data_IF_303955250756
#
_entry.id   IF_303955250756
#
_cell.length_a   1.000
_cell.length_b   1.000
_cell.length_c   1.000
_cell.angle_alpha   90.00
_cell.angle_beta   90.00
_cell.angle_gamma   90.00
#
_symmetry.space_group_name_H-M   'P 1'
#
loop_
_entity.id
_entity.type
_entity.pdbx_description
1 polymer ?
#
# COMPACT_ATOMS: atom_id res chain seq x y z
N UNK A 1 53.31 81.76 -19.04
CA UNK A 1 53.48 81.26 -17.91
C UNK A 1 52.20 80.25 -17.74
N UNK A 2 52.97 79.38 -17.86
CA UNK A 2 52.38 77.44 -18.22
C UNK A 2 52.14 77.38 -16.59
N UNK A 3 51.14 76.20 -16.82
CA UNK A 3 50.62 76.23 -15.03
C UNK A 3 51.53 74.81 -14.72
N UNK A 4 52.23 75.00 -13.74
CA UNK A 4 52.68 72.85 -13.05
C UNK A 4 51.67 72.51 -12.27
N UNK A 5 50.97 71.66 -12.73
CA UNK A 5 50.55 70.85 -12.32
C UNK A 5 51.02 69.44 -11.16
N UNK A 6 50.68 69.49 -10.26
CA UNK A 6 51.16 68.49 -9.32
C UNK A 6 50.53 67.19 -9.63
N UNK A 7 51.81 66.47 -9.56
CA UNK A 7 51.05 65.09 -9.88
C UNK A 7 50.86 64.22 -9.28
N UNK A 8 50.10 63.43 -8.78
CA UNK A 8 49.64 62.56 -8.02
C UNK A 8 49.91 61.79 -6.91
N UNK A 9 49.66 61.76 -5.81
CA UNK A 9 50.40 61.16 -4.49
C UNK A 9 49.74 59.67 -4.34
N UNK A 10 50.63 58.75 -4.92
CA UNK A 10 50.39 57.42 -4.34
C UNK A 10 50.17 56.70 -3.36
N UNK A 11 48.81 56.56 -2.96
CA UNK A 11 48.84 55.93 -1.38
C UNK A 11 48.89 54.29 -1.77
N UNK A 12 49.76 53.44 -0.73
CA UNK A 12 49.95 52.20 -1.26
C UNK A 12 48.15 51.46 -0.49
N UNK A 13 48.20 50.58 -1.00
CA UNK A 13 47.27 49.61 -0.18
C UNK A 13 47.31 49.32 0.94
N UNK A 14 47.11 49.20 1.95
CA UNK A 14 47.36 48.54 2.98
C UNK A 14 46.35 47.46 2.86
N UNK A 15 47.37 46.15 2.90
CA UNK A 15 46.48 44.45 3.01
C UNK A 15 46.43 44.30 4.31
N UNK A 16 44.58 44.06 4.89
CA UNK A 16 44.36 43.78 5.92
C UNK A 16 45.19 42.42 5.96
N UNK A 17 45.47 42.15 7.39
CA UNK A 17 46.05 40.47 7.79
C UNK A 17 44.44 39.57 8.01
N UNK A 18 44.50 38.49 7.47
CA UNK A 18 43.70 38.07 7.58
C UNK A 18 43.36 37.11 9.22
N UNK A 19 42.47 37.48 9.96
CA UNK A 19 42.23 36.68 11.49
C UNK A 19 41.28 35.91 10.56
N UNK A 20 41.97 34.30 11.36
CA UNK A 20 41.62 33.14 10.81
C UNK A 20 40.91 32.90 12.13
N UNK A 21 39.25 32.81 12.48
CA UNK A 21 38.70 32.40 13.32
C UNK A 21 38.94 30.91 13.63
N UNK A 22 39.25 30.79 14.68
CA UNK A 22 39.52 29.03 15.33
C UNK A 22 38.71 27.82 15.04
N UNK A 23 38.53 26.84 14.18
CA UNK A 23 37.77 26.31 13.95
C UNK A 23 36.81 25.52 14.95
N UNK A 24 35.63 26.25 15.08
CA UNK A 24 34.42 25.76 16.41
C UNK A 24 33.89 23.79 15.57
N UNK A 25 34.58 23.18 16.29
CA UNK A 25 34.44 21.61 15.89
C UNK A 25 32.74 21.45 16.43
N UNK A 26 31.85 21.45 15.11
CA UNK A 26 30.36 20.68 15.63
C UNK A 26 30.86 19.71 15.89
N UNK A 27 30.02 19.06 17.17
CA UNK A 27 29.72 17.83 17.82
C UNK A 27 29.07 16.93 17.14
N UNK A 28 29.75 15.70 16.93
CA UNK A 28 29.18 14.42 15.84
C UNK A 28 27.62 14.51 16.60
N UNK A 29 26.09 15.53 15.80
CA UNK A 29 25.16 14.65 15.67
C UNK A 29 25.36 13.54 14.94
N UNK A 30 25.09 12.34 16.46
CA UNK A 30 24.39 11.23 16.22
C UNK A 30 23.23 11.27 15.35
N UNK A 31 23.04 11.01 13.55
CA UNK A 31 22.49 10.89 13.27
C UNK A 31 21.37 9.24 13.42
N UNK A 32 20.76 9.27 14.20
CA UNK A 32 20.04 8.33 14.65
C UNK A 32 19.11 7.60 13.05
N UNK A 33 19.00 6.34 12.85
CA UNK A 33 18.27 5.79 11.08
C UNK A 33 16.97 6.50 11.25
N UNK A 34 17.11 7.41 10.94
CA UNK A 34 15.80 7.53 10.14
C UNK A 34 14.95 6.69 9.36
N UNK A 35 14.41 5.66 10.03
CA UNK A 35 13.89 4.62 9.45
C UNK A 35 12.23 5.01 8.92
N UNK A 36 12.18 5.89 8.22
CA UNK A 36 11.12 6.25 7.39
C UNK A 36 10.37 5.55 6.76
N UNK A 37 9.64 4.20 6.79
CA UNK A 37 9.24 3.61 6.26
C UNK A 37 7.92 4.21 4.94
N UNK A 38 8.55 4.83 4.22
CA UNK A 38 7.25 5.55 3.49
C UNK A 38 6.92 4.74 2.62
N UNK A 39 5.75 3.97 2.71
CA UNK A 39 5.37 2.97 1.64
C UNK A 39 4.70 4.01 0.84
N UNK A 40 5.02 4.19 -0.35
CA UNK A 40 4.43 5.05 -1.87
C UNK A 40 3.22 4.54 -2.00
N UNK A 41 2.35 5.49 -1.54
CA UNK A 41 0.98 5.59 -2.43
C UNK A 41 0.89 5.10 -3.86
N UNK A 42 0.04 4.06 -3.76
CA UNK A 42 0.07 3.18 -5.68
C UNK A 42 -0.48 4.62 -6.59
N UNK A 43 0.18 4.71 -7.29
CA UNK A 43 -0.26 5.82 -8.60
C UNK A 43 -1.01 4.79 -9.79
N UNK A 44 -2.21 5.10 -10.06
CA UNK A 44 -3.25 4.60 -10.99
C UNK A 44 -4.36 3.78 -9.96
N UNK A 45 -4.78 2.70 -10.95
CA UNK A 45 -6.02 1.81 -9.92
C UNK A 45 -5.30 1.16 -8.89
N UNK A 46 -5.62 0.74 -8.21
CA UNK A 46 -4.81 -0.42 -6.90
C UNK A 46 -6.36 -1.08 -5.78
N UNK A 47 -5.89 -1.91 -5.57
CA UNK A 47 -6.35 -2.71 -4.39
C UNK A 47 -6.37 -1.66 -3.07
N UNK A 48 -7.24 -1.17 -2.39
CA UNK A 48 -6.99 -0.38 -1.43
C UNK A 48 -7.22 -1.12 -0.08
N UNK A 49 -7.91 -2.13 -0.13
CA UNK A 49 -8.19 -3.01 1.33
C UNK A 49 -9.03 -4.29 0.77
N UNK A 50 -8.74 -5.31 1.44
CA UNK A 50 -9.94 -6.40 1.81
C UNK A 50 -11.03 -6.32 3.36
N UNK A 51 -12.08 -6.61 2.71
CA UNK A 51 -13.50 -7.01 3.43
C UNK A 51 -13.58 -8.11 3.78
N UNK A 52 -13.81 -8.64 5.16
CA UNK A 52 -14.51 -10.04 5.42
C UNK A 52 -15.36 -9.64 5.57
N UNK A 53 -16.84 -10.70 4.79
CA UNK A 53 -17.85 -10.54 4.50
C UNK A 53 -18.52 -11.49 5.29
N UNK A 54 -19.60 -11.85 5.88
CA UNK A 54 -20.48 -12.73 6.10
C UNK A 54 -21.84 -13.37 4.92
N UNK A 55 -21.59 -14.31 4.10
CA UNK A 55 -21.94 -14.49 3.12
C UNK A 55 -23.20 -15.19 3.05
N UNK A 56 -24.14 -15.25 3.68
CA UNK A 56 -25.27 -15.74 3.91
C UNK A 56 -26.07 -14.52 4.70
N UNK A 57 -25.26 -13.46 5.66
CA UNK A 57 -26.37 -12.33 6.12
C UNK A 57 -25.54 -11.14 5.03
N UNK A 58 -25.13 -11.30 3.91
CA UNK A 58 -24.69 -10.47 3.37
C UNK A 58 -24.15 -8.94 3.98
N UNK A 59 -23.69 -9.10 4.79
CA UNK A 59 -22.97 -8.28 5.80
C UNK A 59 -21.27 -7.87 5.99
N UNK A 60 -20.85 -6.96 5.80
CA UNK A 60 -19.62 -7.00 5.60
C UNK A 60 -19.61 -6.86 7.55
N UNK A 61 -18.24 -7.55 7.56
CA UNK A 61 -17.88 -7.90 8.88
C UNK A 61 -16.74 -6.75 9.08
N UNK A 62 -14.88 -6.89 8.84
CA UNK A 62 -14.06 -6.12 8.80
C UNK A 62 -13.24 -6.00 8.24
N UNK A 63 -12.02 -5.48 8.54
CA UNK A 63 -10.98 -4.83 7.47
C UNK A 63 -9.96 -6.31 7.57
N UNK A 64 -9.33 -7.19 6.61
CA UNK A 64 -8.29 -7.55 6.73
C UNK A 64 -6.99 -7.16 6.25
N UNK A 65 -6.05 -7.63 7.56
CA UNK A 65 -4.81 -6.87 7.22
C UNK A 65 -3.81 -8.02 6.97
N UNK A 66 -2.87 -8.00 6.92
CA UNK A 66 -1.26 -8.97 6.75
C UNK A 66 -1.36 -9.42 8.12
N UNK A 67 -1.14 -11.01 8.48
CA UNK A 67 -1.21 -11.64 9.33
C UNK A 67 -2.34 -11.53 10.24
N UNK A 68 -3.46 -11.37 9.92
CA UNK A 68 -5.12 -11.77 10.65
C UNK A 68 -5.05 -13.02 10.85
N UNK A 69 -5.73 -13.44 11.81
CA UNK A 69 -5.73 -15.07 12.12
C UNK A 69 -7.35 -14.68 12.16
N UNK A 70 -8.14 -16.05 11.52
CA UNK A 70 -9.47 -15.86 11.32
C UNK A 70 -9.99 -17.36 11.54
N UNK A 71 -10.88 -17.72 12.70
CA UNK A 71 -11.19 -18.28 13.30
C UNK A 71 -12.76 -18.67 12.75
N UNK A 72 -12.78 -20.06 11.73
CA UNK A 72 -14.22 -20.56 11.10
C UNK A 72 -15.00 -20.65 11.92
N UNK A 73 -14.74 -20.81 13.26
CA UNK A 73 -15.97 -21.72 14.38
C UNK A 73 -17.08 -20.28 14.49
N UNK A 74 -16.45 -18.87 14.43
CA UNK A 74 -16.59 -18.09 14.27
C UNK A 74 -18.21 -17.55 13.71
N UNK A 75 -18.13 -18.19 12.41
CA UNK A 75 -18.50 -18.15 11.41
C UNK A 75 -18.79 -19.09 10.34
N UNK A 76 -20.01 -19.75 11.44
CA UNK A 76 -20.87 -20.96 10.79
C UNK A 76 -21.31 -20.94 9.54
N UNK A 77 -21.77 -19.75 9.11
CA UNK A 77 -22.72 -19.38 8.10
C UNK A 77 -21.82 -19.16 6.62
N UNK A 78 -20.26 -19.33 6.66
CA UNK A 78 -19.64 -19.14 5.42
C UNK A 78 -19.03 -17.79 4.98
N UNK A 79 -17.92 -17.84 4.51
CA UNK A 79 -17.13 -16.79 4.31
C UNK A 79 -17.14 -15.88 3.02
N UNK A 80 -17.01 -14.82 2.84
CA UNK A 80 -16.59 -14.16 1.42
C UNK A 80 -15.57 -13.20 1.90
N UNK A 81 -14.51 -12.97 0.75
CA UNK A 81 -13.49 -11.31 0.76
C UNK A 81 -14.08 -10.31 -0.39
N UNK A 82 -14.53 -9.59 -0.24
CA UNK A 82 -14.36 -8.24 -0.75
C UNK A 82 -13.31 -7.52 -1.40
N UNK A 83 -12.63 -7.80 -2.28
CA UNK A 83 -11.59 -6.32 -2.65
C UNK A 83 -12.27 -4.73 -3.11
N UNK A 84 -12.11 -4.10 -2.17
CA UNK A 84 -12.08 -2.85 -2.53
C UNK A 84 -11.13 -2.25 -3.29
N UNK A 85 -11.43 -1.29 -4.73
CA UNK A 85 -10.54 -0.50 -5.37
C UNK A 85 -10.40 0.93 -5.28
N UNK A 86 -9.13 1.38 -5.55
CA UNK A 86 -9.69 2.60 -6.29
C UNK A 86 -8.90 3.08 -7.62
N UNK A 87 -9.72 3.75 -8.67
CA UNK A 87 -11.29 4.13 -8.06
C UNK A 87 -12.15 2.77 -7.90
N UNK A 88 -12.95 3.04 -7.03
CA UNK A 88 -14.39 1.96 -6.69
C UNK A 88 -14.48 1.20 -7.94
N UNK A 89 -14.57 1.28 -9.12
CA UNK A 89 -15.33 1.02 -10.06
C UNK A 89 -14.06 0.56 -10.84
N UNK A 90 -13.48 -0.51 -11.39
CA UNK A 90 -12.43 -0.92 -12.46
C UNK A 90 -13.08 -2.00 -13.26
N UNK A 91 -12.12 -2.34 -14.08
CA UNK A 91 -12.79 -3.36 -15.15
C UNK A 91 -12.96 -4.45 -15.04
N UNK A 92 -12.12 -4.50 -13.90
CA UNK A 92 -12.12 -6.47 -13.13
C UNK A 92 -11.03 -6.67 -12.16
N UNK A 93 -11.48 -7.74 -11.61
CA UNK A 93 -10.03 -8.01 -10.25
C UNK A 93 -10.14 -9.28 -10.24
N UNK A 94 -8.49 -9.70 -10.33
CA UNK A 94 -8.30 -11.28 -10.09
C UNK A 94 -7.92 -11.50 -9.15
N UNK A 95 -8.72 -12.63 -8.81
CA UNK A 95 -7.93 -13.40 -7.24
C UNK A 95 -7.09 -14.46 -7.37
N UNK A 96 -6.09 -14.55 -6.54
CA UNK A 96 -5.18 -15.60 -6.61
C UNK A 96 -4.95 -15.80 -5.01
N UNK A 97 -5.49 -17.16 -5.12
CA UNK A 97 -4.98 -18.11 -3.60
C UNK A 97 -4.29 -19.01 -3.33
N UNK A 98 -2.98 -18.64 -2.88
CA UNK A 98 -1.57 -19.59 -2.60
C UNK A 98 -1.16 -19.39 -3.98
N UNK A 99 -1.07 -18.18 -4.64
CA UNK A 99 -0.51 -18.35 -6.11
C UNK A 99 -1.47 -18.59 -7.36
N UNK A 100 -2.28 -19.26 -6.79
CA UNK A 100 -3.69 -20.25 -8.17
C UNK A 100 -4.43 -18.99 -8.56
N UNK A 101 -4.54 -18.41 -9.30
CA UNK A 101 -5.92 -17.83 -10.23
C UNK A 101 -6.99 -18.61 -9.14
N UNK A 102 -8.22 -17.92 -8.65
CA UNK A 102 -9.16 -19.22 -8.21
C UNK A 102 -10.57 -17.94 -9.22
N UNK A 103 -10.44 -16.81 -9.17
CA UNK A 103 -11.59 -16.17 -9.55
C UNK A 103 -11.02 -14.93 -10.50
N UNK A 104 -11.96 -13.84 -11.98
CA UNK A 104 -11.97 -12.92 -11.99
C UNK A 104 -13.18 -12.34 -12.05
N UNK A 105 -13.28 -11.44 -11.62
CA UNK A 105 -14.91 -10.52 -11.12
C UNK A 105 -14.69 -9.53 -11.92
N UNK A 106 -15.64 -8.78 -12.80
CA UNK A 106 -15.87 -7.73 -13.63
C UNK A 106 -16.73 -7.07 -13.24
N UNK A 107 -17.67 -6.81 -12.12
CA UNK A 107 -18.26 -6.47 -11.54
C UNK A 107 -18.13 -5.89 -10.08
N UNK A 108 -18.48 -4.71 -9.43
CA UNK A 108 -18.32 -4.61 -8.10
C UNK A 108 -19.62 -5.01 -7.42
N UNK A 109 -19.53 -5.66 -6.32
CA UNK A 109 -18.13 -5.70 -5.48
C UNK A 109 -18.01 -6.85 -6.15
N UNK A 110 -16.37 -6.54 -6.07
CA UNK A 110 -15.27 -7.50 -6.14
C UNK A 110 -15.11 -9.04 -5.26
N UNK A 111 -15.98 -9.64 -5.38
CA UNK A 111 -16.01 -10.77 -3.88
C UNK A 111 -15.18 -12.12 -5.06
N UNK A 112 -14.11 -12.67 -4.02
CA UNK A 112 -13.40 -13.52 -3.86
C UNK A 112 -13.96 -14.71 -4.26
N UNK A 113 -15.23 -15.34 -3.23
CA UNK A 113 -16.57 -16.18 -3.92
C UNK A 113 -17.98 -15.76 -4.81
N UNK A 114 -17.31 -14.44 -5.07
CA UNK A 114 -18.51 -13.38 -6.05
C UNK A 114 -19.88 -13.61 -5.32
N UNK A 115 -20.84 -13.15 -6.51
CA UNK A 115 -21.70 -12.54 -5.93
C UNK A 115 -23.39 -12.54 -7.05
N UNK A 116 -23.95 -12.81 -6.45
CA UNK A 116 -25.59 -13.13 -7.81
C UNK A 116 -26.66 -13.48 -7.26
N UNK A 117 -27.78 -12.45 -7.65
CA UNK A 117 -27.53 -10.84 -7.70
C UNK A 117 -26.56 -10.23 -7.11
N UNK A 118 -26.63 -9.23 -8.07
CA UNK A 118 -24.89 -8.05 -7.14
C UNK A 118 -25.61 -7.55 -5.73
N UNK A 119 -24.26 -8.16 -5.00
CA UNK A 119 -24.35 -7.62 -3.60
C UNK A 119 -24.95 -9.14 -2.60
N UNK A 120 -25.66 -10.17 -3.43
CA UNK A 120 -25.98 -11.31 -2.73
C UNK A 120 -24.73 -12.37 -2.80
N UNK A 121 -23.98 -12.94 -2.07
CA UNK A 121 -22.28 -13.12 -1.51
C UNK A 121 -22.83 -14.90 -1.84
N UNK A 122 -22.10 -15.36 -2.74
CA UNK A 122 -21.84 -16.94 -2.66
C UNK A 122 -20.89 -17.10 -1.87
N UNK A 123 -21.06 -18.02 -0.90
CA UNK A 123 -19.81 -18.80 0.56
C UNK A 123 -18.69 -19.18 -0.40
N UNK A 124 -17.14 -18.70 -0.31
CA UNK A 124 -16.25 -18.91 -0.87
C UNK A 124 -15.39 -20.12 -0.38
N UNK A 125 -15.24 -20.99 -1.51
CA UNK A 125 -14.65 -21.95 -1.36
C UNK A 125 -13.05 -22.15 -1.13
N UNK A 126 -12.18 -20.66 -1.21
CA UNK A 126 -11.02 -20.91 -1.59
C UNK A 126 -10.40 -20.59 0.42
N UNK A 127 -11.56 -20.45 1.10
CA UNK A 127 -11.03 -19.90 2.33
C UNK A 127 -11.37 -21.09 3.46
N UNK A 128 -9.87 -21.64 3.51
CA UNK A 128 -9.82 -23.19 3.92
C UNK A 128 -9.15 -23.17 5.21
N UNK A 129 -9.01 -24.15 6.24
CA UNK A 129 -8.32 -24.35 6.82
C UNK A 129 -6.52 -24.05 6.28
N UNK A 130 -6.27 -23.10 7.53
CA UNK A 130 -4.07 -23.52 7.32
C UNK A 130 -4.11 -21.67 6.60
N UNK A 131 -2.68 -21.63 6.40
CA UNK A 131 -2.23 -20.02 5.64
C UNK A 131 -2.83 -19.57 4.63
N UNK A 132 -3.04 -18.82 4.01
CA UNK A 132 -3.90 -18.59 2.49
C UNK A 132 -3.24 -17.20 2.91
N UNK A 133 -2.41 -16.92 1.19
CA UNK A 133 -1.63 -16.16 0.68
C UNK A 133 -2.96 -15.28 -0.07
N UNK A 134 -4.38 -14.15 -0.07
CA UNK A 134 -4.90 -13.55 -0.51
C UNK A 134 -4.39 -12.46 -1.70
N UNK A 135 -4.12 -12.57 -3.05
CA UNK A 135 -3.71 -11.15 -4.02
C UNK A 135 -4.85 -11.14 -4.66
N UNK A 136 -5.12 -9.67 -4.58
CA UNK A 136 -6.22 -9.10 -5.69
C UNK A 136 -5.60 -7.97 -6.98
N UNK A 137 -5.61 -8.44 -7.85
CA UNK A 137 -5.12 -7.51 -9.10
C UNK A 137 -6.24 -7.16 -9.38
N UNK A 138 -6.21 -5.48 -9.85
CA UNK A 138 -7.01 -4.52 -10.19
C UNK A 138 -6.54 -5.22 -11.72
N UNK A 139 -7.86 -5.12 -13.07
CA UNK A 139 -7.31 -4.25 -14.16
C UNK A 139 -8.46 -3.39 -14.46
N UNK A 140 -7.77 -2.28 -15.50
CA UNK A 140 -8.38 -1.28 -16.13
C UNK A 140 -9.83 -1.87 -17.54
N UNK A 141 -9.68 -3.38 -18.00
CA UNK A 141 -10.48 -3.85 -19.10
C UNK A 141 -10.93 -5.23 -18.43
N UNK A 142 -12.10 -5.54 -18.69
CA UNK A 142 -13.04 -7.28 -18.16
C UNK A 142 -11.64 -8.00 -18.59
N UNK A 143 -11.98 -9.37 -17.68
CA UNK A 143 -11.70 -10.38 -17.87
C UNK A 143 -10.00 -10.33 -17.81
N UNK A 144 -9.66 -9.30 -16.72
CA UNK A 144 -8.09 -9.08 -16.41
C UNK A 144 -7.69 -8.76 -17.21
N UNK A 145 -8.88 -8.06 -18.32
CA UNK A 145 -7.76 -6.94 -19.65
C UNK A 145 -7.33 -5.60 -19.95
N UNK A 146 -6.79 -4.98 -20.26
CA UNK A 146 -6.29 -3.78 -20.44
C UNK A 146 -5.33 -3.80 -19.48
N UNK A 147 -4.66 -2.23 -18.58
CA UNK A 147 -4.09 -2.29 -18.25
C UNK A 147 -3.83 -2.74 -16.87
N UNK A 148 -2.68 -3.75 -15.85
CA UNK A 148 -2.60 -3.91 -14.84
C UNK A 148 -2.49 -2.95 -13.70
N UNK A 149 -3.12 -3.01 -12.27
CA UNK A 149 -3.15 -1.64 -11.83
C UNK A 149 -1.99 -2.47 -10.45
N UNK A 150 -1.80 -1.97 -9.38
CA UNK A 150 -1.04 -2.26 -8.45
C UNK A 150 -1.86 -3.77 -7.46
N UNK A 151 -1.06 -4.95 -7.06
CA UNK A 151 -2.20 -5.46 -6.17
C UNK A 151 -2.39 -5.03 -4.74
N UNK A 152 -3.30 -5.86 -4.26
CA UNK A 152 -2.69 -5.91 -2.38
C UNK A 152 -2.82 -7.22 -2.76
N UNK A 153 -1.15 -7.53 -1.72
CA UNK A 153 -1.51 -9.05 -1.33
C UNK A 153 -1.19 -9.01 0.18
N UNK A 154 -2.34 -10.19 0.77
CA UNK A 154 -2.33 -10.36 2.06
C UNK A 154 -2.00 -11.72 2.53
N UNK A 155 -1.41 -12.00 3.59
CA UNK A 155 -1.08 -13.32 3.82
C UNK A 155 -1.83 -13.37 5.38
N UNK A 156 -3.33 -14.21 5.44
CA UNK A 156 -3.95 -14.78 6.91
C UNK A 156 -4.17 -15.97 7.27
N UNK A 157 -3.89 -16.46 8.42
CA UNK A 157 -4.09 -17.48 8.97
C UNK A 157 -5.72 -18.01 9.30
N UNK A 158 -5.97 -19.23 9.17
CA UNK A 158 -7.26 -19.61 9.13
C UNK A 158 -7.37 -20.99 10.07
N UNK A 159 -7.63 -21.03 11.18
CA UNK A 159 -7.85 -21.73 11.81
C UNK A 159 -9.45 -22.26 11.91
N UNK A 160 -9.48 -23.64 12.35
CA UNK A 160 -10.28 -24.49 12.53
C UNK A 160 -10.83 -25.09 14.39
N UNK A 161 -11.03 -24.63 15.33
CA UNK A 161 -11.19 -24.60 16.52
C UNK A 161 -12.18 -25.45 16.51
N UNK A 162 -12.19 -26.66 15.57
CA UNK A 162 -13.29 -27.74 16.13
C UNK A 162 -12.66 -28.30 17.64
N UNK A 163 -13.33 -27.99 18.27
CA UNK A 163 -12.87 -28.40 19.91
C UNK A 163 -13.93 -30.06 19.74
N UNK A 164 -13.39 -30.87 19.34
CA UNK A 164 -13.83 -32.12 19.41
C UNK A 164 -13.63 -32.57 20.95
N UNK A 165 -14.96 -33.13 21.27
CA UNK A 165 -15.30 -33.56 22.58
C UNK A 165 -15.50 -34.99 22.24
#
# INVERSE_FOLDING_TARGET
>A
PSPITPAPVTLFPVTPVPVTPSPVTPAPTTSAPVSATSSPTPSGIFVSKFILVDAVLDEDLYELSDGNTLVLADFANGLNIVAVTEPQEVGSVRFKVNGNNVRTENVEPYALGGDSPRGNYYVAKDIYERTMELTATPYSGKKAGGTVGTPLTITIEIVDESIWE
#
